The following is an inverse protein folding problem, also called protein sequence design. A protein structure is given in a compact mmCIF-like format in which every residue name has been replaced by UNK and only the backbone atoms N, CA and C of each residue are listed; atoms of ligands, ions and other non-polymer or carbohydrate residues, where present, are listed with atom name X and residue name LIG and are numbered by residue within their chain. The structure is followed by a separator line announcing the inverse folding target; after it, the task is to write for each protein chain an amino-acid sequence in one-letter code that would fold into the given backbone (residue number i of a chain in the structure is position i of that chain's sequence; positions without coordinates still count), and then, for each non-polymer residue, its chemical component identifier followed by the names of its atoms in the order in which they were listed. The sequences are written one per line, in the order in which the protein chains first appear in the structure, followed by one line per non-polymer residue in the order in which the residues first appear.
data_IF_996102855880
#
_entry.id   IF_996102855880
#
_cell.length_a   1.000
_cell.length_b   1.000
_cell.length_c   1.000
_cell.angle_alpha   90.00
_cell.angle_beta   90.00
_cell.angle_gamma   90.00
#
_symmetry.space_group_name_H-M   'P 1'
#
loop_
_entity.id
_entity.type
_entity.pdbx_description
1 polymer ?
2 non-polymer ?
3 non-polymer ?
4 non-polymer ?
5 water ?
#
# COMPACT_ATOMS: atom_id res chain seq x y z
N UNK A 4 20.53 11.38 -8.66
CA UNK A 4 20.35 10.98 -10.05
C UNK A 4 18.89 11.09 -10.51
N UNK A 5 18.70 11.17 -11.83
CA UNK A 5 17.37 11.39 -12.38
C UNK A 5 16.90 10.21 -13.24
N UNK A 6 17.66 9.12 -13.22
CA UNK A 6 17.28 7.91 -13.94
C UNK A 6 16.11 7.20 -13.28
N UNK A 7 15.29 6.52 -14.08
CA UNK A 7 14.20 5.72 -13.54
C UNK A 7 14.12 4.43 -14.32
N UNK A 8 13.61 3.39 -13.67
CA UNK A 8 13.59 2.08 -14.27
C UNK A 8 12.49 1.94 -15.30
N UNK A 9 12.46 0.80 -15.96
CA UNK A 9 11.45 0.47 -16.95
C UNK A 9 10.71 -0.80 -16.56
N UNK A 10 9.64 -1.14 -17.27
CA UNK A 10 9.04 -2.44 -17.06
C UNK A 10 9.14 -3.24 -18.34
N UNK A 11 9.23 -4.55 -18.21
CA UNK A 11 9.25 -5.40 -19.40
C UNK A 11 8.22 -6.51 -19.26
N UNK A 12 8.19 -7.42 -20.23
CA UNK A 12 7.23 -8.49 -20.23
C UNK A 12 7.33 -9.36 -19.00
N UNK A 13 8.57 -9.61 -18.57
CA UNK A 13 8.83 -10.46 -17.42
C UNK A 13 8.16 -9.92 -16.14
N UNK A 14 8.21 -8.61 -15.97
CA UNK A 14 7.55 -7.97 -14.83
C UNK A 14 6.05 -8.24 -14.83
N UNK A 15 5.42 -8.02 -15.98
CA UNK A 15 3.98 -8.23 -16.07
C UNK A 15 3.62 -9.69 -15.85
N UNK A 16 4.43 -10.59 -16.39
CA UNK A 16 4.16 -12.01 -16.34
C UNK A 16 4.19 -12.48 -14.89
N UNK A 17 5.18 -12.00 -14.15
CA UNK A 17 5.32 -12.38 -12.75
C UNK A 17 4.26 -11.74 -11.88
N UNK A 18 3.88 -10.50 -12.19
CA UNK A 18 2.73 -9.88 -11.54
C UNK A 18 1.47 -10.74 -11.70
N UNK A 19 1.18 -11.14 -12.94
CA UNK A 19 -0.01 -11.97 -13.20
C UNK A 19 0.07 -13.33 -12.53
N UNK A 20 1.25 -13.91 -12.50
CA UNK A 20 1.44 -15.26 -11.98
C UNK A 20 1.45 -15.28 -10.46
N UNK A 21 2.16 -14.31 -9.88
CA UNK A 21 2.37 -14.30 -8.42
C UNK A 21 1.45 -13.37 -7.66
N UNK A 22 0.92 -12.36 -8.35
CA UNK A 22 0.01 -11.42 -7.69
C UNK A 22 0.70 -10.18 -7.16
N UNK A 23 2.01 -10.11 -7.37
CA UNK A 23 2.78 -8.92 -7.02
C UNK A 23 4.01 -8.82 -7.89
N UNK A 24 4.60 -7.62 -7.92
CA UNK A 24 5.86 -7.41 -8.63
C UNK A 24 6.71 -6.37 -7.93
N UNK A 25 8.01 -6.53 -8.01
CA UNK A 25 8.95 -5.53 -7.49
C UNK A 25 9.48 -4.65 -8.62
N UNK A 26 9.43 -3.34 -8.43
CA UNK A 26 10.01 -2.38 -9.36
C UNK A 26 11.13 -1.64 -8.66
N UNK A 27 12.40 -1.97 -8.97
CA UNK A 27 13.51 -1.42 -8.17
C UNK A 27 13.59 0.11 -8.14
N UNK A 28 13.18 0.79 -9.20
CA UNK A 28 13.23 2.25 -9.21
C UNK A 28 12.09 2.86 -10.04
N UNK A 29 10.96 3.11 -9.39
CA UNK A 29 9.79 3.71 -10.06
C UNK A 29 9.80 5.25 -9.94
N UNK A 30 10.52 5.75 -8.95
CA UNK A 30 10.78 7.19 -8.79
C UNK A 30 12.27 7.47 -8.78
N UNK A 31 12.68 8.51 -9.52
CA UNK A 31 14.08 8.93 -9.51
C UNK A 31 14.47 9.48 -8.14
N UNK A 32 15.76 9.62 -7.89
CA UNK A 32 16.19 10.16 -6.61
C UNK A 32 15.73 11.61 -6.44
N UNK A 33 15.66 12.37 -7.52
CA UNK A 33 15.12 13.72 -7.45
C UNK A 33 13.61 13.73 -7.16
N UNK A 34 12.86 12.80 -7.75
CA UNK A 34 11.43 12.68 -7.44
C UNK A 34 11.24 12.25 -5.99
N UNK A 35 12.10 11.37 -5.51
CA UNK A 35 12.05 10.95 -4.11
C UNK A 35 12.33 12.13 -3.18
N UNK A 36 13.30 12.97 -3.54
CA UNK A 36 13.63 14.12 -2.71
C UNK A 36 12.43 15.06 -2.59
N UNK A 37 11.71 15.25 -3.68
CA UNK A 37 10.51 16.09 -3.67
C UNK A 37 9.36 15.42 -2.88
N UNK A 38 9.15 14.13 -3.10
CA UNK A 38 8.14 13.40 -2.35
C UNK A 38 8.41 13.48 -0.85
N UNK A 39 9.68 13.39 -0.44
CA UNK A 39 10.04 13.52 0.96
C UNK A 39 9.69 14.90 1.52
N UNK A 40 9.83 15.94 0.70
CA UNK A 40 9.48 17.28 1.14
C UNK A 40 7.98 17.41 1.31
N UNK A 41 7.23 16.78 0.40
CA UNK A 41 5.78 16.73 0.53
C UNK A 41 5.38 16.08 1.86
N UNK A 42 6.03 14.96 2.17
CA UNK A 42 5.77 14.24 3.41
C UNK A 42 6.17 15.00 4.66
N UNK A 43 7.33 15.65 4.60
CA UNK A 43 7.85 16.43 5.71
C UNK A 43 6.85 17.47 6.20
N UNK A 44 5.93 17.86 5.30
CA UNK A 44 4.87 18.80 5.62
C UNK A 44 3.52 18.10 5.89
N UNK A 45 3.33 16.92 5.32
CA UNK A 45 2.10 16.15 5.57
C UNK A 45 2.10 15.49 6.94
N UNK A 46 3.28 15.02 7.35
CA UNK A 46 3.47 14.30 8.61
C UNK A 46 4.38 15.08 9.52
N UNK A 47 3.81 15.95 10.34
CA UNK A 47 4.62 16.71 11.28
C UNK A 47 4.75 15.99 12.61
N UNK A 48 5.98 15.63 12.98
CA UNK A 48 6.23 15.09 14.31
C UNK A 48 6.23 16.26 15.29
N UNK A 49 5.36 16.21 16.29
CA UNK A 49 5.09 17.35 17.15
C UNK A 49 5.37 16.98 18.60
N UNK A 50 5.95 17.92 19.35
CA UNK A 50 6.31 17.67 20.74
C UNK A 50 5.21 18.12 21.68
N UNK A 51 5.26 17.60 22.91
CA UNK A 51 4.38 18.01 23.99
C UNK A 51 5.22 18.44 25.19
N UNK A 52 4.59 19.13 26.16
CA UNK A 52 5.42 19.55 27.30
C UNK A 52 5.74 18.45 28.31
N UNK A 53 6.67 17.55 27.97
CA UNK A 53 7.14 16.56 28.93
C UNK A 53 6.64 15.15 28.68
N UNK A 54 5.81 14.97 27.66
CA UNK A 54 5.32 13.65 27.29
C UNK A 54 5.83 13.22 25.92
N UNK A 55 5.14 12.26 25.32
CA UNK A 55 5.52 11.68 24.03
C UNK A 55 5.20 12.57 22.84
N UNK A 56 6.01 12.47 21.78
CA UNK A 56 5.72 13.16 20.53
C UNK A 56 4.53 12.47 19.89
N UNK A 57 3.86 13.18 18.99
CA UNK A 57 2.82 12.57 18.20
C UNK A 57 2.87 13.19 16.81
N UNK A 58 2.32 12.47 15.84
CA UNK A 58 2.23 13.01 14.50
C UNK A 58 0.93 13.79 14.37
N UNK A 59 1.05 14.99 13.82
CA UNK A 59 -0.04 15.93 13.83
C UNK A 59 -0.94 15.69 12.62
N UNK A 60 -1.64 14.56 12.65
CA UNK A 60 -2.63 14.23 11.63
C UNK A 60 -3.84 13.58 12.27
N UNK A 61 -4.92 13.45 11.51
CA UNK A 61 -6.10 12.71 11.95
C UNK A 61 -5.71 11.26 12.23
N UNK A 62 -6.14 10.74 13.37
CA UNK A 62 -5.81 9.39 13.77
C UNK A 62 -4.81 9.35 14.90
N UNK A 63 -3.96 10.38 14.98
CA UNK A 63 -2.91 10.43 15.99
C UNK A 63 -3.17 11.51 17.04
N UNK A 64 -3.67 12.67 16.61
CA UNK A 64 -4.03 13.76 17.52
C UNK A 64 -5.11 13.34 18.52
N UNK A 68 -7.62 4.42 21.87
CA UNK A 68 -6.94 3.26 22.39
C UNK A 68 -5.51 3.12 21.89
N UNK A 69 -5.12 1.89 21.52
CA UNK A 69 -3.78 1.63 20.99
C UNK A 69 -3.47 2.51 19.78
N UNK A 70 -2.19 2.83 19.56
CA UNK A 70 -1.86 3.73 18.45
C UNK A 70 -2.20 3.14 17.08
N UNK A 71 -2.64 4.00 16.19
CA UNK A 71 -2.92 3.62 14.81
C UNK A 71 -1.69 3.89 13.97
N UNK A 72 -1.57 3.15 12.88
CA UNK A 72 -0.55 3.45 11.88
C UNK A 72 -0.81 4.84 11.31
N UNK A 73 0.17 5.76 11.40
CA UNK A 73 -0.05 7.09 10.83
C UNK A 73 -0.33 7.01 9.33
N UNK A 74 -1.53 7.41 8.93
CA UNK A 74 -1.84 7.38 7.51
C UNK A 74 -2.76 8.49 7.09
N UNK A 75 -2.65 8.88 5.83
CA UNK A 75 -3.50 9.90 5.25
C UNK A 75 -4.17 9.36 3.99
N UNK A 76 -5.49 9.27 4.01
CA UNK A 76 -6.19 8.86 2.80
C UNK A 76 -6.31 10.07 1.88
N UNK A 77 -5.97 9.87 0.61
CA UNK A 77 -6.02 10.92 -0.41
C UNK A 77 -5.20 12.16 -0.06
N UNK A 78 -3.87 11.98 0.11
CA UNK A 78 -3.04 13.15 0.44
C UNK A 78 -2.99 14.17 -0.70
N UNK A 79 -3.39 13.76 -1.90
CA UNK A 79 -3.48 14.66 -3.04
C UNK A 79 -4.53 15.76 -2.83
N UNK A 80 -5.40 15.61 -1.85
CA UNK A 80 -6.33 16.70 -1.49
C UNK A 80 -5.54 17.87 -0.90
N UNK A 81 -4.49 17.55 -0.15
CA UNK A 81 -3.69 18.56 0.53
C UNK A 81 -2.49 18.98 -0.30
N UNK A 82 -1.95 18.04 -1.08
CA UNK A 82 -0.86 18.35 -2.00
C UNK A 82 -1.26 17.88 -3.39
N UNK A 83 -2.02 18.72 -4.10
CA UNK A 83 -2.49 18.43 -5.45
C UNK A 83 -1.33 18.31 -6.43
N UNK A 84 -0.19 18.90 -6.07
CA UNK A 84 1.03 18.78 -6.87
C UNK A 84 1.40 17.31 -7.06
N UNK A 85 0.96 16.47 -6.12
CA UNK A 85 1.25 15.04 -6.12
C UNK A 85 0.79 14.31 -7.37
N UNK A 86 -0.44 14.54 -7.78
CA UNK A 86 -1.08 13.68 -8.78
C UNK A 86 -0.85 14.15 -10.22
N UNK A 87 -0.07 15.20 -10.39
CA UNK A 87 0.31 15.61 -11.74
C UNK A 87 1.82 15.54 -11.91
N UNK A 88 2.45 14.68 -11.12
CA UNK A 88 3.88 14.43 -11.24
C UNK A 88 4.16 13.45 -12.37
N UNK A 89 5.43 13.38 -12.83
CA UNK A 89 5.79 12.33 -13.79
C UNK A 89 5.71 10.96 -13.15
N UNK A 90 5.89 10.90 -11.83
CA UNK A 90 5.78 9.63 -11.11
C UNK A 90 4.33 9.11 -11.14
N UNK A 91 3.35 9.99 -11.02
CA UNK A 91 1.97 9.55 -11.10
C UNK A 91 1.67 8.96 -12.47
N UNK A 92 2.08 9.67 -13.51
CA UNK A 92 1.76 9.27 -14.88
C UNK A 92 2.41 7.93 -15.22
N UNK A 93 3.62 7.76 -14.71
CA UNK A 93 4.41 6.56 -14.91
C UNK A 93 3.70 5.40 -14.22
N UNK A 94 3.23 5.64 -13.01
CA UNK A 94 2.48 4.63 -12.27
C UNK A 94 1.18 4.26 -12.97
N UNK A 95 0.47 5.26 -13.50
CA UNK A 95 -0.78 5.00 -14.22
C UNK A 95 -0.50 4.11 -15.44
N UNK A 96 0.61 4.38 -16.13
CA UNK A 96 0.96 3.60 -17.31
C UNK A 96 1.31 2.17 -16.93
N UNK A 97 1.98 2.01 -15.80
CA UNK A 97 2.30 0.68 -15.27
C UNK A 97 1.01 -0.09 -14.92
N UNK A 98 0.09 0.58 -14.23
CA UNK A 98 -1.20 -0.02 -13.88
C UNK A 98 -1.93 -0.48 -15.13
N UNK A 99 -1.90 0.37 -16.15
CA UNK A 99 -2.54 0.05 -17.43
C UNK A 99 -1.95 -1.21 -18.06
N UNK A 100 -0.63 -1.28 -18.12
CA UNK A 100 0.07 -2.45 -18.64
C UNK A 100 -0.25 -3.72 -17.85
N UNK A 101 -0.24 -3.62 -16.53
CA UNK A 101 -0.45 -4.79 -15.68
C UNK A 101 -1.91 -5.24 -15.64
N UNK A 102 -2.83 -4.31 -15.84
CA UNK A 102 -4.25 -4.64 -15.77
C UNK A 102 -4.87 -4.87 -17.14
N UNK A 103 -4.11 -4.59 -18.19
CA UNK A 103 -4.60 -4.64 -19.57
C UNK A 103 -5.85 -3.79 -19.74
N UNK A 104 -5.79 -2.58 -19.21
CA UNK A 104 -6.89 -1.64 -19.36
C UNK A 104 -6.34 -0.29 -19.76
N UNK A 105 -7.10 0.42 -20.59
CA UNK A 105 -6.72 1.76 -21.02
C UNK A 105 -6.57 2.66 -19.82
N UNK A 106 -5.59 3.56 -19.84
CA UNK A 106 -5.37 4.46 -18.71
C UNK A 106 -6.61 5.29 -18.43
N UNK A 107 -7.37 5.57 -19.47
CA UNK A 107 -8.59 6.35 -19.34
C UNK A 107 -9.67 5.62 -18.56
N UNK A 108 -9.54 4.31 -18.45
CA UNK A 108 -10.57 3.50 -17.78
C UNK A 108 -10.33 3.40 -16.29
N UNK A 109 -9.14 3.83 -15.84
CA UNK A 109 -8.74 3.61 -14.47
C UNK A 109 -9.18 4.74 -13.56
N UNK A 110 -9.82 4.37 -12.45
CA UNK A 110 -10.06 5.28 -11.35
C UNK A 110 -8.89 5.12 -10.42
N UNK A 111 -8.60 6.13 -9.62
CA UNK A 111 -7.39 6.11 -8.80
C UNK A 111 -7.50 7.01 -7.61
N UNK A 112 -6.67 6.74 -6.62
CA UNK A 112 -6.52 7.64 -5.49
C UNK A 112 -5.20 7.31 -4.79
N UNK A 113 -4.75 8.22 -3.96
CA UNK A 113 -3.50 8.06 -3.25
C UNK A 113 -3.74 7.72 -1.80
N UNK A 114 -2.69 7.25 -1.14
CA UNK A 114 -2.76 6.90 0.26
C UNK A 114 -1.34 7.00 0.82
N UNK A 115 -1.16 7.73 1.91
CA UNK A 115 0.18 7.92 2.45
C UNK A 115 0.28 7.21 3.78
N UNK A 116 1.44 6.60 3.99
CA UNK A 116 1.71 5.87 5.22
C UNK A 116 3.08 6.27 5.74
N UNK A 117 3.17 6.39 7.07
CA UNK A 117 4.42 6.61 7.74
C UNK A 117 4.49 5.64 8.91
N UNK A 118 5.47 4.75 8.87
CA UNK A 118 5.81 3.95 10.06
C UNK A 118 6.89 4.69 10.80
N UNK A 119 6.55 5.26 11.96
CA UNK A 119 7.50 5.98 12.82
C UNK A 119 8.64 5.08 13.27
N UNK A 120 9.78 5.67 13.64
CA UNK A 120 10.85 4.91 14.29
C UNK A 120 10.33 4.07 15.46
N UNK A 121 10.81 2.84 15.56
CA UNK A 121 10.48 1.94 16.66
C UNK A 121 8.99 1.64 16.79
N UNK A 122 8.25 1.77 15.68
CA UNK A 122 6.83 1.48 15.71
C UNK A 122 6.66 -0.04 15.73
N UNK A 123 6.16 -0.57 16.85
CA UNK A 123 6.21 -2.02 17.11
C UNK A 123 5.07 -2.88 16.55
N UNK A 124 4.01 -2.23 16.07
CA UNK A 124 2.87 -2.95 15.51
C UNK A 124 3.08 -3.33 14.02
N UNK A 125 2.72 -4.57 13.65
CA UNK A 125 2.80 -4.91 12.23
C UNK A 125 1.57 -4.41 11.51
N UNK A 126 1.56 -4.46 10.19
CA UNK A 126 0.31 -4.42 9.46
C UNK A 126 -0.04 -5.87 9.23
N UNK A 127 -1.07 -6.36 9.93
CA UNK A 127 -1.39 -7.79 9.92
C UNK A 127 -1.77 -8.29 8.53
N UNK A 128 -1.61 -9.58 8.29
CA UNK A 128 -2.03 -10.19 7.02
C UNK A 128 -3.44 -9.74 6.65
N UNK A 129 -3.62 -9.33 5.40
CA UNK A 129 -4.92 -8.93 4.89
C UNK A 129 -4.90 -8.94 3.36
N UNK A 130 -6.08 -8.92 2.77
CA UNK A 130 -6.24 -8.64 1.35
C UNK A 130 -6.98 -7.32 1.22
N UNK A 131 -6.53 -6.47 0.31
CA UNK A 131 -7.13 -5.15 0.20
C UNK A 131 -8.61 -5.27 -0.22
N UNK A 132 -8.93 -6.30 -0.98
CA UNK A 132 -10.33 -6.49 -1.38
C UNK A 132 -11.24 -6.79 -0.17
N UNK A 133 -10.66 -7.22 0.95
CA UNK A 133 -11.48 -7.47 2.14
C UNK A 133 -12.18 -6.21 2.63
N UNK A 134 -11.65 -5.05 2.24
CA UNK A 134 -12.21 -3.76 2.66
C UNK A 134 -13.29 -3.28 1.71
N UNK A 135 -13.50 -4.03 0.63
CA UNK A 135 -14.40 -3.58 -0.42
C UNK A 135 -15.77 -4.26 -0.37
N UNK A 136 -16.76 -3.56 -0.91
CA UNK A 136 -18.15 -4.04 -1.01
C UNK A 136 -18.25 -5.29 -1.89
N UNK A 137 -18.70 -6.42 -1.32
CA UNK A 137 -18.76 -7.67 -2.11
C UNK A 137 -19.83 -7.64 -3.21
N UNK A 138 -20.67 -6.62 -3.19
CA UNK A 138 -21.73 -6.50 -4.18
C UNK A 138 -21.23 -5.95 -5.51
N UNK A 139 -20.02 -5.42 -5.49
CA UNK A 139 -19.43 -4.73 -6.64
C UNK A 139 -17.97 -5.10 -6.80
N UNK A 140 -17.64 -5.75 -7.90
CA UNK A 140 -16.30 -6.23 -8.10
C UNK A 140 -15.53 -5.26 -8.98
N UNK A 141 -14.33 -4.91 -8.56
CA UNK A 141 -13.42 -4.13 -9.39
C UNK A 141 -12.13 -4.89 -9.58
N UNK A 142 -11.54 -4.77 -10.77
CA UNK A 142 -10.16 -5.18 -10.97
C UNK A 142 -9.25 -4.04 -10.59
N UNK A 143 -8.16 -4.33 -9.89
CA UNK A 143 -7.31 -3.24 -9.49
C UNK A 143 -6.04 -3.68 -8.83
N UNK A 144 -5.19 -2.70 -8.56
CA UNK A 144 -3.94 -2.96 -7.91
C UNK A 144 -3.48 -1.74 -7.14
N UNK A 145 -2.45 -1.93 -6.33
CA UNK A 145 -1.85 -0.86 -5.56
C UNK A 145 -0.38 -0.77 -5.91
N UNK A 146 0.15 0.45 -6.07
CA UNK A 146 1.59 0.65 -6.27
C UNK A 146 2.17 1.38 -5.07
N UNK A 147 2.94 0.62 -4.28
CA UNK A 147 3.47 1.06 -3.00
C UNK A 147 4.89 1.56 -3.23
N UNK A 148 5.08 2.89 -3.29
CA UNK A 148 6.40 3.47 -3.53
C UNK A 148 7.02 3.87 -2.21
N UNK A 149 8.23 3.41 -1.93
CA UNK A 149 8.87 3.80 -0.67
C UNK A 149 9.77 5.01 -0.87
N UNK A 150 9.81 5.92 0.11
CA UNK A 150 10.73 7.07 0.07
C UNK A 150 11.98 6.80 0.86
N UNK A 151 11.98 5.68 1.58
CA UNK A 151 13.06 5.29 2.45
C UNK A 151 13.48 3.88 2.12
N UNK A 152 14.66 3.46 2.58
CA UNK A 152 15.00 2.04 2.51
C UNK A 152 13.90 1.25 3.25
N UNK A 153 13.40 0.20 2.61
CA UNK A 153 12.42 -0.68 3.23
C UNK A 153 13.02 -2.07 3.40
N UNK A 154 13.27 -2.45 4.64
CA UNK A 154 13.82 -3.77 4.91
C UNK A 154 12.81 -4.60 5.72
N UNK A 155 13.12 -5.87 5.95
CA UNK A 155 12.23 -6.67 6.78
C UNK A 155 12.12 -6.00 8.16
N UNK A 156 13.23 -5.45 8.64
CA UNK A 156 13.25 -4.82 9.96
C UNK A 156 12.64 -3.42 10.02
N UNK A 157 12.43 -2.79 8.87
CA UNK A 157 11.92 -1.43 8.86
C UNK A 157 10.47 -1.42 8.39
N UNK A 158 9.96 -2.58 8.02
CA UNK A 158 8.56 -2.71 7.66
C UNK A 158 8.22 -2.84 6.18
N UNK A 159 9.05 -3.53 5.41
CA UNK A 159 8.73 -3.77 4.01
C UNK A 159 7.55 -4.73 3.92
N UNK A 160 6.97 -4.86 2.73
CA UNK A 160 5.83 -5.75 2.53
C UNK A 160 6.27 -7.19 2.33
N UNK A 161 5.42 -8.11 2.80
CA UNK A 161 5.52 -9.55 2.54
C UNK A 161 4.26 -9.97 1.81
N UNK A 162 4.38 -10.91 0.87
CA UNK A 162 3.23 -11.41 0.10
C UNK A 162 3.05 -12.91 0.18
N UNK A 163 1.82 -13.37 -0.04
CA UNK A 163 1.55 -14.79 -0.26
C UNK A 163 1.44 -15.00 -1.76
N UNK A 164 2.51 -15.52 -2.39
CA UNK A 164 2.50 -15.67 -3.84
C UNK A 164 1.33 -16.53 -4.32
N UNK A 165 0.65 -16.06 -5.36
CA UNK A 165 -0.45 -16.82 -5.93
C UNK A 165 -1.76 -16.65 -5.22
N UNK A 166 -1.76 -15.91 -4.10
CA UNK A 166 -2.94 -15.77 -3.28
C UNK A 166 -4.07 -15.01 -3.94
N UNK A 167 -3.74 -14.25 -4.98
CA UNK A 167 -4.75 -13.47 -5.72
C UNK A 167 -5.70 -14.37 -6.53
N UNK A 168 -5.36 -15.63 -6.70
CA UNK A 168 -6.29 -16.55 -7.38
C UNK A 168 -7.03 -17.43 -6.38
N UNK A 169 -6.80 -17.18 -5.09
CA UNK A 169 -7.52 -17.87 -4.03
C UNK A 169 -8.73 -17.05 -3.59
N UNK A 170 -9.39 -17.49 -2.51
CA UNK A 170 -10.57 -16.70 -2.13
C UNK A 170 -10.19 -15.41 -1.41
N UNK A 171 -11.16 -14.53 -1.24
CA UNK A 171 -10.98 -13.48 -0.24
C UNK A 171 -11.12 -14.22 1.08
N UNK A 172 -10.02 -14.29 1.82
CA UNK A 172 -9.94 -15.06 3.06
C UNK A 172 -10.85 -14.50 4.14
N UNK A 173 -11.21 -15.34 5.12
CA UNK A 173 -11.97 -14.79 6.25
C UNK A 173 -11.17 -13.68 6.94
N UNK A 174 -11.77 -12.52 7.13
CA UNK A 174 -11.11 -11.48 7.90
C UNK A 174 -11.94 -11.17 9.14
N UNK A 175 -11.32 -10.50 10.08
CA UNK A 175 -12.06 -10.00 11.22
C UNK A 175 -11.44 -8.69 11.60
N UNK A 176 -12.15 -7.87 12.35
CA UNK A 176 -11.54 -6.66 12.87
C UNK A 176 -10.49 -7.02 13.89
N UNK A 177 -9.38 -6.28 13.89
CA UNK A 177 -8.38 -6.46 14.93
C UNK A 177 -9.05 -6.30 16.30
N UNK A 178 -9.96 -5.33 16.38
CA UNK A 178 -10.80 -5.14 17.56
C UNK A 178 -12.19 -4.72 17.08
N UNK A 179 -13.19 -5.53 17.40
CA UNK A 179 -14.55 -5.29 16.91
C UNK A 179 -15.18 -4.02 17.50
N UNK A 180 -14.67 -3.58 18.65
CA UNK A 180 -15.09 -2.33 19.25
C UNK A 180 -14.11 -1.19 18.96
N UNK A 181 -13.25 -1.40 17.96
CA UNK A 181 -12.33 -0.36 17.50
C UNK A 181 -11.97 -0.62 16.04
N UNK A 182 -12.97 -0.54 15.17
CA UNK A 182 -12.85 -1.03 13.80
C UNK A 182 -11.86 -0.25 12.94
N UNK A 183 -11.59 1.00 13.33
CA UNK A 183 -10.65 1.84 12.58
C UNK A 183 -9.22 1.27 12.60
N UNK A 184 -8.95 0.35 13.52
CA UNK A 184 -7.65 -0.33 13.57
C UNK A 184 -7.47 -1.25 12.36
N UNK A 185 -8.57 -1.61 11.72
CA UNK A 185 -8.50 -2.34 10.47
C UNK A 185 -8.77 -3.84 10.58
N UNK A 186 -8.49 -4.54 9.48
CA UNK A 186 -8.83 -5.95 9.31
C UNK A 186 -7.61 -6.84 9.34
N UNK A 187 -7.83 -8.11 9.66
CA UNK A 187 -6.78 -9.11 9.53
C UNK A 187 -7.36 -10.47 9.25
N UNK A 188 -6.55 -11.33 8.64
CA UNK A 188 -6.90 -12.73 8.49
C UNK A 188 -5.84 -13.60 9.17
N UNK A 189 -6.29 -14.73 9.68
CA UNK A 189 -5.38 -15.70 10.28
C UNK A 189 -5.02 -16.80 9.29
N UNK A 190 -5.59 -16.73 8.09
CA UNK A 190 -5.54 -17.86 7.17
C UNK A 190 -4.44 -17.77 6.13
N UNK A 191 -3.31 -17.19 6.52
CA UNK A 191 -2.11 -17.19 5.69
C UNK A 191 -0.98 -17.91 6.40
N UNK A 192 -0.37 -18.87 5.70
CA UNK A 192 0.78 -19.60 6.22
C UNK A 192 2.03 -18.76 6.01
N UNK A 193 2.57 -18.18 7.09
CA UNK A 193 3.69 -17.25 7.00
C UNK A 193 4.92 -17.91 6.39
N UNK A 194 4.96 -19.24 6.43
CA UNK A 194 6.13 -19.96 5.92
C UNK A 194 6.13 -19.97 4.39
N UNK A 195 4.98 -19.64 3.78
CA UNK A 195 4.89 -19.52 2.32
C UNK A 195 5.18 -18.09 1.84
N UNK A 196 5.33 -17.16 2.77
CA UNK A 196 5.45 -15.75 2.40
C UNK A 196 6.82 -15.37 1.82
N UNK A 197 6.83 -14.30 1.04
CA UNK A 197 8.08 -13.78 0.49
C UNK A 197 8.15 -12.28 0.79
N UNK A 198 9.31 -11.83 1.26
CA UNK A 198 9.50 -10.41 1.59
C UNK A 198 10.02 -9.65 0.39
N UNK A 199 9.66 -8.37 0.33
CA UNK A 199 10.07 -7.50 -0.76
C UNK A 199 10.76 -6.23 -0.29
N UNK A 200 12.04 -6.33 0.14
CA UNK A 200 12.85 -5.15 0.46
C UNK A 200 13.05 -4.26 -0.77
N UNK A 201 13.18 -2.97 -0.51
CA UNK A 201 13.26 -1.95 -1.56
C UNK A 201 14.22 -0.86 -1.14
N UNK A 202 14.86 -0.25 -2.13
CA UNK A 202 15.70 0.93 -1.92
C UNK A 202 14.79 2.13 -2.11
N UNK A 203 15.22 3.33 -1.68
CA UNK A 203 14.32 4.47 -1.84
C UNK A 203 13.94 4.67 -3.31
N UNK A 204 12.67 4.90 -3.57
CA UNK A 204 12.22 5.09 -4.95
C UNK A 204 11.79 3.79 -5.60
N UNK A 205 12.04 2.68 -4.90
CA UNK A 205 11.54 1.39 -5.36
C UNK A 205 10.07 1.26 -5.03
N UNK A 206 9.38 0.30 -5.65
CA UNK A 206 7.98 0.08 -5.33
C UNK A 206 7.65 -1.39 -5.47
N UNK A 207 6.60 -1.79 -4.75
CA UNK A 207 5.98 -3.07 -5.01
C UNK A 207 4.56 -2.79 -5.51
N UNK A 208 4.07 -3.69 -6.36
CA UNK A 208 2.76 -3.59 -6.97
C UNK A 208 2.00 -4.85 -6.58
N UNK A 209 0.78 -4.73 -6.06
CA UNK A 209 0.02 -5.95 -5.79
C UNK A 209 -1.46 -5.84 -6.13
N UNK A 210 -1.98 -6.97 -6.61
CA UNK A 210 -3.40 -7.14 -6.90
C UNK A 210 -4.27 -6.92 -5.67
N UNK A 211 -5.50 -6.47 -5.87
CA UNK A 211 -6.46 -6.31 -4.78
C UNK A 211 -6.65 -7.58 -3.95
N UNK A 212 -6.36 -8.75 -4.53
CA UNK A 212 -6.62 -10.00 -3.80
C UNK A 212 -5.36 -10.70 -3.26
N UNK A 213 -4.18 -10.15 -3.51
CA UNK A 213 -2.94 -10.75 -2.98
C UNK A 213 -2.76 -10.49 -1.48
N UNK A 214 -2.68 -11.57 -0.67
CA UNK A 214 -2.49 -11.31 0.77
C UNK A 214 -1.13 -10.67 1.03
N UNK A 215 -1.10 -9.70 1.92
CA UNK A 215 0.16 -9.07 2.32
C UNK A 215 0.17 -8.63 3.77
N UNK A 216 1.39 -8.40 4.25
CA UNK A 216 1.69 -8.16 5.66
C UNK A 216 2.87 -7.20 5.70
N UNK A 217 2.94 -6.34 6.71
CA UNK A 217 4.14 -5.53 6.92
C UNK A 217 4.61 -5.67 8.36
N UNK A 218 5.90 -5.93 8.54
CA UNK A 218 6.45 -6.05 9.88
C UNK A 218 6.54 -4.72 10.59
N UNK A 219 6.90 -4.75 11.87
CA UNK A 219 7.12 -3.53 12.66
C UNK A 219 8.30 -2.73 12.12
N UNK A 220 8.39 -1.45 12.45
CA UNK A 220 9.60 -0.71 12.14
C UNK A 220 10.52 -0.71 13.35
N UNK A 221 11.46 -1.64 13.37
CA UNK A 221 12.39 -1.77 14.50
C UNK A 221 13.54 -0.78 14.40
N UNK A 222 13.56 0.05 13.38
CA UNK A 222 14.70 0.93 13.17
C UNK A 222 14.44 2.34 13.74
N UNK A 223 15.49 3.14 13.79
CA UNK A 223 15.39 4.45 14.42
C UNK A 223 15.00 5.52 13.42
N UNK A 224 14.64 5.07 12.22
CA UNK A 224 14.33 5.96 11.10
C UNK A 224 12.89 5.71 10.65
N UNK A 225 12.15 6.77 10.27
CA UNK A 225 10.79 6.55 9.78
C UNK A 225 10.79 5.89 8.40
N UNK A 226 9.77 5.09 8.12
CA UNK A 226 9.59 4.42 6.83
C UNK A 226 8.37 5.00 6.13
N UNK A 227 8.57 5.79 5.07
CA UNK A 227 7.46 6.46 4.40
C UNK A 227 7.11 5.81 3.09
N UNK A 228 5.82 5.51 2.91
CA UNK A 228 5.38 4.93 1.64
C UNK A 228 4.26 5.77 1.08
N UNK A 229 4.23 5.84 -0.24
CA UNK A 229 3.22 6.57 -0.96
C UNK A 229 2.53 5.56 -1.86
N UNK A 230 1.24 5.35 -1.65
CA UNK A 230 0.55 4.29 -2.37
C UNK A 230 -0.41 4.90 -3.37
N UNK A 231 -0.35 4.41 -4.61
CA UNK A 231 -1.30 4.78 -5.62
C UNK A 231 -2.15 3.58 -5.97
N UNK A 232 -3.46 3.74 -5.86
CA UNK A 232 -4.42 2.68 -6.16
C UNK A 232 -5.08 2.94 -7.50
N UNK A 233 -5.08 1.94 -8.38
CA UNK A 233 -5.71 2.02 -9.69
C UNK A 233 -6.73 0.90 -9.86
N UNK A 234 -7.91 1.22 -10.35
CA UNK A 234 -8.98 0.23 -10.40
C UNK A 234 -9.95 0.50 -11.52
N UNK A 235 -10.58 -0.57 -11.98
CA UNK A 235 -11.69 -0.48 -12.93
C UNK A 235 -12.96 0.04 -12.28
N UNK A 236 -13.89 0.46 -13.13
CA UNK A 236 -15.26 0.69 -12.71
C UNK A 236 -15.83 -0.59 -12.08
N UNK A 237 -16.84 -0.44 -11.20
CA UNK A 237 -17.41 -1.61 -10.53
C UNK A 237 -18.36 -2.43 -11.43
N UNK A 238 -18.29 -3.75 -11.33
CA UNK A 238 -19.24 -4.63 -11.98
C UNK A 238 -20.18 -5.27 -10.96
N UNK A 239 -21.45 -5.40 -11.33
CA UNK A 239 -22.41 -6.01 -10.42
C UNK A 239 -22.11 -7.49 -10.18
N UNK A 240 -22.06 -7.90 -8.91
CA UNK A 240 -21.87 -9.31 -8.57
C UNK A 240 -23.23 -9.99 -8.34
N UNK A 241 -23.50 -11.06 -9.09
CA UNK A 241 -24.77 -11.77 -8.96
C UNK A 241 -24.94 -12.48 -7.61
N UNK A 242 -23.86 -13.09 -7.12
CA UNK A 242 -23.94 -13.85 -5.87
C UNK A 242 -22.86 -13.36 -4.91
N UNK A 243 -23.11 -12.21 -4.26
CA UNK A 243 -22.06 -11.58 -3.45
C UNK A 243 -21.66 -12.43 -2.24
N UNK A 244 -20.36 -12.50 -1.96
CA UNK A 244 -19.85 -13.11 -0.73
C UNK A 244 -20.36 -12.39 0.51
N UNK A 245 -20.59 -13.11 1.61
CA UNK A 245 -21.14 -12.48 2.82
C UNK A 245 -20.26 -11.39 3.47
N UNK A 246 -18.97 -11.61 3.59
CA UNK A 246 -18.05 -10.68 4.27
C UNK A 246 -18.63 -10.03 5.55
N UNK A 247 -18.93 -10.84 6.58
CA UNK A 247 -19.60 -10.31 7.78
C UNK A 247 -18.74 -9.33 8.60
N UNK A 248 -17.48 -9.17 8.22
CA UNK A 248 -16.57 -8.25 8.91
C UNK A 248 -16.66 -6.82 8.37
N UNK A 249 -17.45 -6.62 7.31
CA UNK A 249 -17.56 -5.30 6.70
C UNK A 249 -18.12 -4.28 7.66
N UNK A 250 -17.49 -3.11 7.67
CA UNK A 250 -18.02 -1.97 8.41
C UNK A 250 -18.77 -1.08 7.43
N UNK A 251 -20.09 -1.08 7.52
CA UNK A 251 -20.95 -0.30 6.62
C UNK A 251 -21.18 1.11 7.14
X LIG B 1 -3.08 -3.51 2.05
X LIG C 1 -5.96 -0.79 3.27
X LIG C 1 -5.51 -1.81 2.49
X LIG C 1 -4.18 -1.96 2.70
X LIG C 1 -3.79 -1.03 3.60
X LIG C 1 -4.91 -0.30 3.96
X LIG D 1 -1.25 -1.67 1.12
X LIG D 1 -0.57 -0.86 0.45
X LIG D 1 -2.28 -2.23 0.65
X LIG D 1 -0.85 -1.99 2.53
X LIG D 1 -1.57 -2.72 3.22
X LIG D 1 0.39 -1.40 3.08
X LIG D 1 0.77 -1.73 4.49
X LIG D 1 1.92 -0.99 5.09
X LIG D 1 2.53 -0.11 4.43
X LIG D 1 2.29 -1.23 6.28
#
# INVERSE_FOLDING_TARGET
MDAMEVVGTIDHRDREEFRSRGFAILPQVASESEVAWLRQAYDRLFVRRATPGAEDFYDIAGQRDREGPPLLPQIIKPEKYVPELLDSPHFARCRSIASAFLDMAEEELEFYGHAILKPPRYGAPTPWHQDEAYMDPRWRRRGLSIWTTLDEATVESGCLHYLPGGHRGPVLPHHHIDNDDRIRGLMTDDVDPTSAVACPLAPGGAVVHDFRTPHYAGPNLTDQPRRAYVLVFMSAPAEVADPEPRPWMDWG
NI NI
IMD N1 C2 N3 C4 C5
AKG C1 O1 O2 C2 O5 C3 C4 C5 O3 O4
#
